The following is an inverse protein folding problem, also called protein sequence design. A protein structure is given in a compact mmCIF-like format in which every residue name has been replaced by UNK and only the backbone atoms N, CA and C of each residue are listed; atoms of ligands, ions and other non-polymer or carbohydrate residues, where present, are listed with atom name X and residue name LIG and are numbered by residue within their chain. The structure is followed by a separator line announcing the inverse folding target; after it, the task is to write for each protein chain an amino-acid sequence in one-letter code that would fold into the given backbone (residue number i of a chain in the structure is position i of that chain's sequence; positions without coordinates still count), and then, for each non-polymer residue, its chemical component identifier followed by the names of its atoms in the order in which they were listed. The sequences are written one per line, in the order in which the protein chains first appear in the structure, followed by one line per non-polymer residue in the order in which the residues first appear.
data_IF_349296163972
#
_entry.id   IF_349296163972
#
_cell.length_a   1.000
_cell.length_b   1.000
_cell.length_c   1.000
_cell.angle_alpha   90.00
_cell.angle_beta   90.00
_cell.angle_gamma   90.00
#
_symmetry.space_group_name_H-M   'P 1'
#
loop_
_entity.id
_entity.type
_entity.pdbx_description
1 polymer ?
#
# COMPACT_ATOMS: atom_id res chain seq x y z
N UNK A 1 37.61 -20.82 30.92
CA UNK A 1 37.33 -20.95 29.52
C UNK A 1 35.75 -19.81 30.22
N UNK A 2 35.91 -18.24 29.72
CA UNK A 2 34.91 -17.13 30.26
C UNK A 2 33.55 -17.11 29.05
N UNK A 3 32.64 -17.66 29.41
CA UNK A 3 31.19 -17.70 28.54
C UNK A 3 31.14 -16.13 27.52
N UNK A 4 30.17 -16.19 26.34
CA UNK A 4 30.45 -15.02 25.74
C UNK A 4 29.37 -14.45 26.20
N UNK A 5 29.45 -13.22 26.72
CA UNK A 5 28.91 -12.25 27.39
C UNK A 5 27.68 -11.88 26.42
N UNK A 6 26.89 -11.83 26.12
CA UNK A 6 25.89 -11.56 25.32
C UNK A 6 25.98 -9.99 25.63
N UNK A 7 25.81 -8.59 24.55
CA UNK A 7 26.19 -7.62 24.40
C UNK A 7 24.70 -7.14 24.99
N UNK A 8 24.96 -6.13 26.28
CA UNK A 8 23.78 -5.34 27.09
C UNK A 8 23.09 -5.27 26.09
N UNK A 9 21.96 -5.42 26.21
CA UNK A 9 20.62 -4.52 25.08
C UNK A 9 20.91 -3.47 24.42
N UNK A 10 20.98 -4.05 23.02
CA UNK A 10 20.04 -2.77 22.17
C UNK A 10 19.98 -1.61 22.36
N UNK A 11 20.22 -0.27 22.99
CA UNK A 11 19.31 0.58 23.40
C UNK A 11 18.01 0.35 22.70
N UNK A 12 16.98 0.25 22.83
CA UNK A 12 15.54 0.37 21.87
C UNK A 12 15.90 1.26 20.62
N UNK A 13 16.52 1.54 20.07
CA UNK A 13 16.47 2.70 19.22
C UNK A 13 15.02 2.91 18.31
N UNK A 14 14.45 3.87 18.15
CA UNK A 14 13.35 4.62 17.22
C UNK A 14 13.21 3.70 16.32
N UNK A 15 14.17 3.54 15.73
CA UNK A 15 13.98 2.65 14.23
C UNK A 15 13.78 1.26 14.73
N UNK A 16 14.95 0.21 15.83
CA UNK A 16 14.36 -0.78 15.52
C UNK A 16 13.28 -1.24 16.36
N UNK A 17 12.51 -0.23 17.30
CA UNK A 17 10.82 -0.10 17.73
C UNK A 17 9.83 -0.18 16.98
N UNK A 18 9.92 0.38 15.69
CA UNK A 18 8.86 1.09 15.01
C UNK A 18 9.05 -0.50 13.54
N UNK A 19 10.54 -1.11 13.31
CA UNK A 19 10.26 -2.32 12.50
C UNK A 19 9.88 -3.20 13.61
N UNK A 20 9.92 -3.73 14.44
CA UNK A 20 9.43 -4.66 15.47
C UNK A 20 8.09 -4.70 15.57
N UNK A 21 7.18 -3.15 16.27
CA UNK A 21 6.11 -2.94 15.80
C UNK A 21 5.20 -3.46 14.28
N UNK A 22 5.98 -2.71 12.94
CA UNK A 22 5.42 -2.70 11.81
C UNK A 22 5.74 -4.77 11.41
N UNK A 23 6.72 -5.56 12.36
CA UNK A 23 6.68 -6.78 11.75
C UNK A 23 5.61 -7.51 12.38
N UNK A 24 5.61 -7.30 13.68
CA UNK A 24 4.45 -8.06 14.44
C UNK A 24 2.86 -7.79 13.72
N UNK A 25 2.34 -6.50 13.28
CA UNK A 25 1.45 -6.62 12.53
C UNK A 25 1.84 -7.13 11.20
N UNK A 26 3.09 -7.79 11.03
CA UNK A 26 2.98 -8.58 9.52
C UNK A 26 2.62 -9.80 9.93
N UNK A 27 2.94 -10.65 10.64
CA UNK A 27 3.03 -11.77 11.73
C UNK A 27 1.76 -11.90 11.99
N UNK A 28 0.93 -11.34 12.98
CA UNK A 28 -0.35 -11.41 12.84
C UNK A 28 -1.04 -11.33 12.01
N UNK A 29 -0.98 -10.81 11.26
CA UNK A 29 -1.90 -10.50 9.50
C UNK A 29 -1.65 -12.00 8.95
N UNK A 30 -0.28 -12.90 9.08
CA UNK A 30 -0.19 -13.92 8.23
C UNK A 30 -0.74 -15.02 8.94
N UNK A 31 -0.79 -14.70 10.50
CA UNK A 31 -1.31 -16.09 11.35
C UNK A 31 -3.32 -15.89 10.88
N UNK A 32 -3.74 -14.61 10.89
CA UNK A 32 -5.00 -14.68 10.57
C UNK A 32 -5.52 -15.12 9.21
N UNK A 33 -4.58 -14.72 7.89
CA UNK A 33 -4.82 -15.61 6.90
C UNK A 33 -4.53 -17.11 7.25
N UNK A 34 -3.96 -17.46 7.80
CA UNK A 34 -3.60 -19.10 8.46
C UNK A 34 -5.11 -19.60 8.75
N UNK A 35 -5.96 -18.94 9.73
CA UNK A 35 -7.30 -19.09 10.32
C UNK A 35 -8.06 -19.16 9.43
N UNK A 36 -8.18 -18.37 8.77
CA UNK A 36 -9.34 -18.55 7.35
C UNK A 36 -10.04 -16.97 7.30
N UNK A 37 -9.32 -15.67 8.49
CA UNK A 37 -9.50 -14.53 8.61
C UNK A 37 -8.99 -13.84 6.63
N UNK A 38 -9.36 -12.66 6.53
CA UNK A 38 -9.29 -11.49 5.52
C UNK A 38 -8.32 -10.24 6.28
N UNK A 39 -7.45 -10.70 6.84
CA UNK A 39 -6.60 -9.16 7.27
C UNK A 39 -5.72 -8.23 6.24
N UNK A 40 -5.84 -8.83 4.92
CA UNK A 40 -4.98 -8.76 3.33
C UNK A 40 -4.67 -7.25 3.86
N UNK A 41 -5.69 -6.39 3.84
CA UNK A 41 -5.90 -4.56 3.80
C UNK A 41 -4.89 -4.51 4.80
N UNK A 42 -4.85 -4.60 6.28
CA UNK A 42 -4.00 -4.39 7.41
C UNK A 42 -2.56 -4.92 6.71
N UNK A 43 -2.10 -6.08 6.63
CA UNK A 43 -0.96 -7.07 6.19
C UNK A 43 -0.10 -6.34 5.68
N UNK A 44 -0.96 -5.85 4.11
CA UNK A 44 -0.01 -5.37 3.18
C UNK A 44 0.08 -3.57 3.49
N UNK A 45 -0.56 -2.96 4.65
CA UNK A 45 -0.46 -1.51 5.20
C UNK A 45 0.99 -1.94 5.56
N UNK A 46 1.07 -3.28 7.03
CA UNK A 46 1.83 -3.34 7.91
C UNK A 46 3.89 -3.84 7.07
N UNK A 47 3.23 -4.47 5.64
CA UNK A 47 4.66 -4.88 4.90
C UNK A 47 5.08 -3.59 4.26
N UNK A 48 4.05 -2.69 3.57
CA UNK A 48 4.98 -1.40 3.17
C UNK A 48 5.38 -0.85 4.00
N UNK A 49 5.11 -0.51 5.33
CA UNK A 49 5.67 0.25 6.01
C UNK A 49 7.09 0.00 6.03
N UNK A 50 7.28 -1.71 6.27
CA UNK A 50 8.54 -1.99 6.67
C UNK A 50 9.33 -1.77 5.69
N UNK A 51 9.02 -2.08 4.36
CA UNK A 51 10.02 -1.64 3.41
C UNK A 51 9.93 -0.57 2.70
N UNK A 52 9.14 0.38 3.17
CA UNK A 52 9.25 1.63 2.76
C UNK A 52 10.79 2.06 3.54
N UNK A 53 10.39 1.58 5.03
CA UNK A 53 11.59 2.24 6.21
C UNK A 53 13.22 1.21 5.79
N UNK A 54 12.96 0.37 5.25
CA UNK A 54 14.32 -0.78 4.70
C UNK A 54 14.88 -0.24 3.69
N UNK A 55 13.82 1.12 2.78
CA UNK A 55 14.76 1.71 2.01
C UNK A 55 15.26 3.20 2.00
N UNK A 56 14.85 3.57 3.12
CA UNK A 56 15.02 5.18 3.45
C UNK A 56 15.68 5.08 4.55
N UNK A 57 15.74 4.20 5.43
CA UNK A 57 17.34 3.77 6.66
C UNK A 57 17.95 3.01 6.33
N UNK A 58 18.05 1.90 5.03
CA UNK A 58 18.87 1.11 4.55
C UNK A 58 20.69 1.62 5.35
N UNK A 59 21.04 2.23 4.93
CA UNK A 59 22.09 2.60 6.11
C UNK A 59 22.27 2.51 7.54
N UNK A 60 21.83 2.43 8.05
CA UNK A 60 21.50 2.29 9.52
C UNK A 60 20.78 0.44 9.89
N UNK A 61 21.09 -0.36 8.41
CA UNK A 61 20.92 -1.41 8.70
C UNK A 61 21.70 -2.44 8.56
N UNK A 62 21.80 -3.76 8.50
CA UNK A 62 22.32 -4.36 7.85
C UNK A 62 22.01 -4.35 6.45
N UNK A 63 22.83 -3.81 5.35
CA UNK A 63 22.40 -3.41 4.40
C UNK A 63 21.92 -4.98 3.16
N UNK A 64 22.69 -5.63 3.66
CA UNK A 64 22.36 -6.85 2.64
C UNK A 64 20.91 -7.81 3.26
N UNK A 65 20.72 -7.96 4.60
CA UNK A 65 19.31 -8.75 5.15
C UNK A 65 18.22 -7.72 5.23
N UNK A 66 18.60 -5.96 4.73
CA UNK A 66 17.30 -5.09 4.43
C UNK A 66 16.90 -5.25 3.12
N UNK A 67 18.29 -5.33 2.24
CA UNK A 67 17.56 -6.13 0.63
C UNK A 67 16.86 -7.15 0.40
N UNK A 68 17.25 -8.24 1.24
CA UNK A 68 16.45 -9.51 0.72
C UNK A 68 15.24 -9.48 1.60
N UNK A 69 14.91 -8.90 2.66
CA UNK A 69 14.14 -8.91 3.71
C UNK A 69 12.64 -8.06 2.44
N UNK A 70 13.27 -7.20 1.74
CA UNK A 70 12.72 -5.57 1.17
C UNK A 70 12.21 -6.62 -0.31
N UNK A 71 12.90 -7.41 -0.66
CA UNK A 71 12.80 -8.25 -2.14
C UNK A 71 11.42 -9.51 -1.47
N UNK A 72 11.25 -10.12 -0.21
CA UNK A 72 10.95 -11.34 -0.38
C UNK A 72 9.28 -10.51 0.40
N UNK A 73 9.58 -9.51 0.91
CA UNK A 73 8.18 -8.90 1.46
C UNK A 73 7.86 -7.98 0.05
N UNK A 74 8.26 -7.52 -0.63
CA UNK A 74 8.20 -7.50 -1.79
C UNK A 74 7.07 -8.79 -2.36
N UNK A 75 7.31 -9.62 -2.68
CA UNK A 75 6.73 -10.77 -3.72
C UNK A 75 5.63 -11.00 -2.64
N UNK A 76 5.94 -10.94 -1.77
CA UNK A 76 4.68 -11.21 -0.81
C UNK A 76 3.58 -10.44 -0.99
N UNK A 77 3.56 -9.52 -0.48
CA UNK A 77 2.75 -7.72 -0.79
C UNK A 77 2.27 -7.83 -2.54
N UNK A 78 3.10 -8.64 -3.27
CA UNK A 78 2.43 -9.08 -5.05
C UNK A 78 1.59 -9.45 -4.40
N UNK A 79 1.48 -10.89 -4.61
CA UNK A 79 0.27 -12.15 -4.26
C UNK A 79 -0.53 -11.00 -3.54
N UNK A 80 -0.66 -10.62 -2.21
CA UNK A 80 -1.55 -10.12 -1.54
C UNK A 80 -1.84 -9.00 -2.74
N UNK A 81 -1.73 -8.12 -3.14
CA UNK A 81 -1.86 -7.25 -4.16
C UNK A 81 -3.22 -7.77 -5.15
N UNK A 82 -2.64 -8.57 -5.70
CA UNK A 82 -4.04 -9.73 -6.34
C UNK A 82 -5.03 -9.42 -5.78
N UNK A 83 -4.93 -10.23 -5.18
CA UNK A 83 -6.30 -10.02 -4.30
C UNK A 83 -7.03 -8.46 -3.75
N UNK A 84 -6.30 -8.06 -3.05
CA UNK A 84 -6.54 -6.88 -2.53
C UNK A 84 -7.25 -5.60 -3.55
N UNK A 85 -6.42 -5.77 -4.99
CA UNK A 85 -7.42 -4.95 -5.95
C UNK A 85 -8.64 -4.75 -6.42
N UNK A 86 -9.20 -5.99 -6.96
CA UNK A 86 -10.67 -6.54 -6.96
C UNK A 86 -11.46 -6.02 -5.64
N UNK A 87 -11.09 -6.27 -4.62
CA UNK A 87 -12.13 -5.83 -3.20
C UNK A 87 -11.99 -4.31 -3.53
N UNK A 88 -11.16 -3.48 -3.65
CA UNK A 88 -10.98 -2.29 -3.45
C UNK A 88 -12.29 -1.67 -4.73
N UNK A 89 -11.72 -1.76 -5.51
CA UNK A 89 -12.62 -1.92 -6.91
C UNK A 89 -14.10 -2.11 -6.76
N UNK A 90 -14.67 -3.72 -5.84
CA UNK A 90 -15.56 -4.21 -5.55
C UNK A 90 -16.27 -2.96 -4.65
N UNK A 91 -15.64 -2.49 -3.87
CA UNK A 91 -16.24 -1.58 -2.63
C UNK A 91 -16.30 -0.12 -3.13
N UNK A 92 -15.86 0.46 -3.94
CA UNK A 92 -15.51 1.83 -4.18
C UNK A 92 -16.81 1.77 -5.75
N UNK A 93 -16.69 0.83 -6.43
CA UNK A 93 -18.23 0.75 -7.31
C UNK A 93 -19.02 0.40 -6.73
N UNK A 94 -19.45 -0.30 -5.63
CA UNK A 94 -20.93 -0.81 -4.96
C UNK A 94 -20.78 0.65 -4.63
N UNK A 95 -20.59 1.16 -3.79
CA UNK A 95 -20.62 2.52 -3.09
C UNK A 95 -21.29 3.85 -4.40
N UNK A 96 -20.34 3.49 -5.62
CA UNK A 96 -20.63 4.60 -6.15
C UNK A 96 -21.89 4.22 -6.99
N UNK A 97 -22.48 3.02 -6.84
CA UNK A 97 -24.10 2.93 -7.61
C UNK A 97 -24.96 2.83 -6.79
N UNK A 98 -24.62 2.71 -5.33
CA UNK A 98 -25.61 3.33 -4.62
C UNK A 98 -25.80 4.98 -4.35
N UNK A 99 -24.79 5.75 -4.29
CA UNK A 99 -24.84 6.81 -4.54
C UNK A 99 -25.79 7.71 -5.95
N UNK A 100 -25.97 6.67 -6.65
CA UNK A 100 -26.82 7.14 -8.11
C UNK A 100 -28.51 7.19 -8.41
N UNK A 101 -28.90 8.39 -8.28
CA UNK A 101 -30.22 7.95 -9.01
C UNK A 101 -30.81 6.36 -9.43
N UNK A 102 -31.75 5.99 -8.59
CA UNK A 102 -32.48 5.07 -8.95
C UNK A 102 -32.25 4.75 -10.57
N UNK A 103 -33.25 5.84 -11.16
CA UNK A 103 -33.59 5.69 -12.56
C UNK A 103 -32.24 5.42 -14.08
N UNK A 104 -31.40 6.00 -12.96
CA UNK A 104 -29.93 5.74 -13.79
C UNK A 104 -29.37 4.16 -13.77
N UNK A 105 -29.96 3.57 -12.59
CA UNK A 105 -29.05 2.12 -12.36
C UNK A 105 -30.31 1.16 -12.79
N UNK A 106 -29.30 0.79 -14.30
CA UNK A 106 -30.65 -0.11 -15.53
C UNK A 106 -29.67 -1.46 -15.52
N UNK A 107 -30.46 -2.31 -15.76
CA UNK A 107 -30.11 -3.96 -15.36
C UNK A 107 -29.17 -4.60 -13.99
N UNK A 108 -28.56 -5.99 -13.93
CA UNK A 108 -28.08 -6.11 -12.86
C UNK A 108 -26.83 -5.25 -12.23
N UNK A 109 -26.69 -4.39 -12.99
CA UNK A 109 -25.17 -3.88 -12.42
C UNK A 109 -24.49 -4.17 -11.42
N UNK A 110 -25.09 -4.02 -10.35
CA UNK A 110 -24.26 -4.04 -8.73
C UNK A 110 -23.86 -5.84 -8.78
N UNK A 111 -24.62 -6.83 -9.53
CA UNK A 111 -24.58 -8.25 -9.30
C UNK A 111 -23.45 -8.48 -10.52
N UNK A 112 -22.84 -8.17 -11.85
CA UNK A 112 -22.30 -7.70 -12.62
C UNK A 112 -20.63 -7.12 -12.42
N UNK A 113 -20.84 -5.78 -11.67
CA UNK A 113 -19.54 -5.96 -10.88
C UNK A 113 -19.32 -6.72 -9.74
N UNK A 114 -19.99 -7.33 -9.15
CA UNK A 114 -19.83 -8.36 -8.17
C UNK A 114 -19.12 -10.06 -8.70
N UNK A 115 -19.64 -9.95 -9.65
CA UNK A 115 -19.65 -11.60 -10.36
C UNK A 115 -17.98 -11.31 -10.80
N UNK A 116 -17.92 -10.14 -12.03
CA UNK A 116 -16.66 -10.01 -12.28
C UNK A 116 -15.25 -9.95 -11.67
N UNK A 117 -15.26 -9.17 -10.47
CA UNK A 117 -14.52 -8.71 -9.06
C UNK A 117 -13.80 -9.84 -8.83
N UNK A 118 -15.35 -10.73 -8.30
CA UNK A 118 -15.03 -11.99 -7.65
C UNK A 118 -14.50 -13.23 -8.60
N UNK A 119 -14.32 -13.13 -9.90
CA UNK A 119 -14.07 -14.04 -10.97
C UNK A 119 -11.87 -13.57 -10.77
N UNK A 120 -12.17 -12.14 -10.38
CA UNK A 120 -10.59 -12.16 -10.59
C UNK A 120 -9.70 -12.59 -9.01
N UNK A 121 -10.60 -12.00 -8.18
CA UNK A 121 -10.28 -12.06 -6.89
C UNK A 121 -10.07 -14.00 -6.22
N UNK A 122 -11.13 -14.79 -6.81
CA UNK A 122 -10.84 -16.04 -6.81
C UNK A 122 -9.57 -16.71 -7.30
N UNK A 123 -8.86 -17.17 -8.16
CA UNK A 123 -7.34 -17.65 -8.17
C UNK A 123 -6.68 -16.35 -7.74
N UNK A 124 -6.24 -15.61 -7.70
CA UNK A 124 -5.43 -14.72 -6.86
C UNK A 124 -5.41 -15.19 -5.48
N UNK A 125 -6.61 -15.58 -4.92
CA UNK A 125 -6.53 -16.30 -3.11
C UNK A 125 -5.78 -17.67 -3.31
N UNK A 126 -6.29 -18.36 -4.31
CA UNK A 126 -5.23 -19.51 -4.96
C UNK A 126 -3.92 -19.30 -4.73
N UNK A 127 -3.66 -18.51 -5.29
CA UNK A 127 -2.09 -18.22 -5.41
C UNK A 127 -1.45 -17.59 -4.00
N UNK A 128 -2.19 -16.52 -3.26
CA UNK A 128 -2.04 -16.69 -2.19
C UNK A 128 -1.25 -18.17 -1.18
N UNK A 129 -2.64 -19.10 -1.30
CA UNK A 129 -2.76 -20.21 -0.13
C UNK A 129 -1.76 -20.93 -1.01
N UNK A 130 -1.48 -21.07 -2.45
CA UNK A 130 -0.39 -22.42 -2.48
C UNK A 130 0.85 -21.60 -2.17
N UNK A 131 1.06 -20.33 -1.98
CA UNK A 131 2.24 -19.51 -2.18
C UNK A 131 2.92 -19.57 -0.07
N UNK A 132 1.83 -19.95 0.60
CA UNK A 132 1.58 -20.30 1.83
C UNK A 132 2.33 -21.34 2.08
N UNK A 133 2.34 -22.44 1.48
CA UNK A 133 2.48 -23.95 1.64
C UNK A 133 4.04 -23.94 1.10
N UNK A 134 4.58 -23.02 0.50
CA UNK A 134 6.14 -22.88 0.36
C UNK A 134 7.22 -23.07 0.86
N UNK A 135 8.05 -23.40 0.96
CA UNK A 135 9.28 -23.23 1.73
C UNK A 135 10.03 -22.20 1.41
N UNK A 136 9.82 -21.17 0.45
CA UNK A 136 9.92 -19.54 0.47
C UNK A 136 9.37 -18.88 1.60
N UNK A 137 7.63 -19.25 1.46
CA UNK A 137 7.13 -18.67 2.34
C UNK A 137 7.47 -18.86 4.06
N UNK A 138 8.04 -20.38 4.31
CA UNK A 138 8.16 -20.51 5.69
C UNK A 138 9.48 -19.58 5.98
N UNK A 139 10.88 -19.39 4.80
CA UNK A 139 11.49 -18.94 5.26
C UNK A 139 11.21 -17.29 5.51
N UNK A 140 10.18 -16.63 5.15
CA UNK A 140 10.34 -15.49 5.18
C UNK A 140 9.34 -15.26 6.75
N UNK A 141 8.77 -15.98 6.90
CA UNK A 141 8.14 -16.17 8.42
C UNK A 141 8.99 -16.13 9.65
N UNK A 142 9.89 -17.06 9.22
CA UNK A 142 11.00 -17.53 10.28
C UNK A 142 12.10 -16.84 10.10
N UNK A 143 12.57 -15.56 9.02
CA UNK A 143 13.10 -14.33 9.13
C UNK A 143 12.65 -13.18 9.59
N UNK A 144 11.23 -12.91 9.78
CA UNK A 144 10.43 -11.62 10.53
C UNK A 144 10.33 -11.93 11.72
N UNK A 145 10.12 -13.29 12.26
CA UNK A 145 10.17 -13.24 14.18
C UNK A 145 11.59 -13.35 14.32
N UNK A 146 12.30 -13.90 13.78
CA UNK A 146 13.57 -13.36 14.21
C UNK A 146 14.27 -11.41 14.49
N UNK A 147 13.54 -10.88 13.39
CA UNK A 147 13.60 -9.52 12.91
C UNK A 147 12.64 -8.69 14.04
N UNK A 148 11.59 -9.32 14.61
CA UNK A 148 11.20 -9.30 15.42
C UNK A 148 11.39 -9.01 16.79
N UNK A 149 11.69 -9.79 16.53
CA UNK A 149 13.19 -10.18 18.60
C UNK A 149 14.68 -9.41 17.92
N UNK A 150 14.92 -9.20 17.52
CA UNK A 150 16.36 -8.65 17.08
C UNK A 150 16.34 -7.60 15.37
N UNK A 151 15.53 -6.83 14.94
CA UNK A 151 15.89 -6.32 14.40
C UNK A 151 17.74 -5.73 13.80
N UNK A 152 18.14 -6.22 12.57
CA UNK A 152 19.63 -5.82 12.29
C UNK A 152 19.79 -4.67 12.31
N UNK A 153 20.16 -3.89 12.76
CA UNK A 153 20.29 -2.14 13.07
C UNK A 153 22.04 -1.93 13.68
N UNK A 154 22.23 -1.47 12.46
CA UNK A 154 23.48 -1.46 12.67
C UNK A 154 24.31 -0.22 13.35
N UNK A 155 24.73 0.06 14.43
CA UNK A 155 25.08 1.30 15.46
C UNK A 155 23.97 2.17 16.16
N UNK A 156 24.39 3.07 16.74
CA UNK A 156 23.10 3.93 17.24
C UNK A 156 22.70 4.94 16.36
N UNK A 157 21.89 4.93 15.71
CA UNK A 157 21.17 6.15 14.83
C UNK A 157 20.60 6.90 15.87
N UNK A 158 21.00 8.37 15.92
CA UNK A 158 20.52 8.91 16.72
C UNK A 158 19.18 9.79 15.60
N UNK A 159 18.34 9.99 16.90
CA UNK A 159 17.37 11.28 16.24
C UNK A 159 17.50 12.60 14.86
N UNK A 160 18.64 12.80 15.08
CA UNK A 160 19.20 13.81 14.09
C UNK A 160 19.63 13.01 12.85
N UNK A 161 20.15 12.13 12.96
CA UNK A 161 20.15 11.21 11.14
C UNK A 161 18.85 10.74 10.85
N UNK A 162 17.92 9.97 12.10
CA UNK A 162 16.57 9.52 11.48
C UNK A 162 15.54 10.36 10.61
N UNK A 163 15.93 12.10 11.50
CA UNK A 163 15.22 13.05 10.90
C UNK A 163 15.88 13.99 9.55
N UNK A 164 16.69 13.96 9.41
CA UNK A 164 17.68 14.53 7.94
C UNK A 164 17.29 12.95 6.34
N UNK A 165 16.95 11.63 6.96
CA UNK A 165 16.78 10.57 5.93
C UNK A 165 15.31 10.94 5.67
N UNK A 166 14.79 11.59 6.63
CA UNK A 166 13.12 11.23 6.48
C UNK A 166 12.47 13.00 5.51
N UNK A 167 13.85 13.69 5.88
CA UNK A 167 13.55 14.89 5.10
C UNK A 167 13.74 14.79 4.07
N UNK A 168 15.11 13.91 3.46
CA UNK A 168 15.42 13.23 2.00
C UNK A 168 14.33 12.52 1.22
N UNK A 169 13.63 12.13 2.10
CA UNK A 169 12.28 11.04 1.44
C UNK A 169 11.04 12.02 0.69
N UNK A 170 11.10 13.20 1.70
CA UNK A 170 10.24 14.07 1.52
C UNK A 170 10.65 15.20 0.42
N UNK A 171 11.30 15.46 0.68
CA UNK A 171 11.69 16.32 -0.26
C UNK A 171 11.86 15.45 -1.97
N UNK A 172 12.22 14.51 -1.85
CA UNK A 172 12.42 13.33 -3.08
C UNK A 172 11.17 13.06 -3.74
N UNK A 173 9.57 13.01 -2.79
CA UNK A 173 8.51 13.01 -3.24
C UNK A 173 7.87 14.32 -3.35
N UNK A 174 8.71 15.67 -2.75
CA UNK A 174 8.33 16.81 -3.72
C UNK A 174 8.27 16.78 -5.12
N UNK A 175 9.59 16.63 -4.71
CA UNK A 175 10.33 16.68 -6.62
C UNK A 175 9.52 16.00 -7.65
N UNK A 176 9.31 14.62 -7.31
CA UNK A 176 8.69 13.97 -7.86
C UNK A 176 7.13 14.56 -8.38
N UNK A 177 6.54 14.71 -7.28
CA UNK A 177 4.92 15.21 -7.26
C UNK A 177 5.01 16.23 -8.45
N UNK A 178 5.93 17.42 -8.05
CA UNK A 178 6.10 18.50 -9.21
C UNK A 178 6.38 17.79 -10.93
N UNK A 179 7.21 17.37 -10.85
CA UNK A 179 7.64 16.86 -12.29
C UNK A 179 6.33 15.84 -12.75
N UNK A 180 5.74 15.31 -11.93
CA UNK A 180 4.52 14.48 -12.58
C UNK A 180 3.09 15.01 -12.76
N UNK A 181 3.35 16.39 -12.08
CA UNK A 181 2.08 17.84 -12.21
C UNK A 181 2.27 18.68 -13.84
N UNK A 182 3.82 18.63 -14.13
CA UNK A 182 4.37 19.33 -15.37
C UNK A 182 4.20 18.85 -16.28
N UNK A 183 4.00 17.35 -15.64
CA UNK A 183 3.84 16.17 -17.18
C UNK A 183 2.35 15.55 -17.13
N UNK A 184 1.61 15.37 -18.07
CA UNK A 184 0.31 14.48 -17.98
C UNK A 184 0.79 13.00 -18.23
N UNK A 185 2.14 12.60 -17.53
CA UNK A 185 2.55 11.13 -17.62
C UNK A 185 2.09 10.41 -16.07
N UNK A 186 0.85 9.63 -15.90
CA UNK A 186 0.55 8.27 -15.20
C UNK A 186 1.71 7.53 -14.96
N UNK A 187 3.17 7.15 -15.71
CA UNK A 187 3.98 6.26 -14.66
C UNK A 187 4.72 7.20 -13.58
N UNK A 188 4.67 8.61 -14.05
CA UNK A 188 5.36 9.79 -13.17
C UNK A 188 4.36 9.80 -11.61
N UNK A 189 3.17 9.93 -12.51
CA UNK A 189 2.49 10.24 -11.52
C UNK A 189 2.49 8.73 -10.43
N UNK A 190 2.29 7.44 -10.59
CA UNK A 190 2.80 6.61 -10.09
C UNK A 190 4.01 6.49 -9.14
N UNK A 191 5.05 7.21 -9.82
CA UNK A 191 6.22 7.16 -9.20
C UNK A 191 6.11 8.49 -7.55
N UNK A 192 6.05 9.28 -8.09
CA UNK A 192 5.42 10.29 -7.26
C UNK A 192 4.55 9.87 -5.71
N UNK A 193 3.73 8.84 -6.52
CA UNK A 193 2.39 7.80 -5.18
C UNK A 193 3.31 7.12 -4.42
N UNK A 194 4.74 6.44 -5.14
CA UNK A 194 5.33 5.62 -4.48
C UNK A 194 6.32 6.11 -3.45
N UNK A 195 6.52 7.33 -3.73
CA UNK A 195 7.33 8.27 -3.01
C UNK A 195 6.72 9.52 -2.42
N UNK A 196 5.45 9.85 -2.07
CA UNK A 196 4.61 9.66 -1.23
C UNK A 196 4.72 9.31 -0.05
N UNK A 197 3.90 7.80 -0.45
CA UNK A 197 4.10 6.83 0.06
C UNK A 197 4.85 6.55 1.35
N UNK A 198 6.35 6.54 1.29
CA UNK A 198 7.38 6.07 1.50
C UNK A 198 7.76 7.52 2.50
N UNK A 199 7.93 9.09 2.02
CA UNK A 199 7.67 10.40 2.77
C UNK A 199 7.15 10.43 4.28
N UNK A 200 5.58 9.52 3.90
CA UNK A 200 4.75 9.84 5.15
C UNK A 200 4.95 8.41 6.19
N UNK A 201 5.68 7.62 5.63
CA UNK A 201 6.09 6.49 6.44
C UNK A 201 7.51 6.51 7.33
N UNK A 202 7.97 7.55 6.59
CA UNK A 202 9.60 8.06 7.33
C UNK A 202 9.21 8.98 8.43
N UNK A 203 7.78 10.21 7.85
CA UNK A 203 7.07 11.17 8.80
C UNK A 203 6.41 10.04 9.96
N UNK A 204 5.76 9.15 9.79
CA UNK A 204 5.25 8.53 10.89
C UNK A 204 6.50 7.82 11.94
N UNK A 205 7.52 7.31 11.23
CA UNK A 205 8.45 7.13 12.09
C UNK A 205 8.73 7.59 13.12
N UNK A 206 9.14 9.08 12.57
CA UNK A 206 9.53 10.24 13.26
C UNK A 206 8.82 10.82 14.58
N UNK A 207 7.52 10.62 13.72
CA UNK A 207 6.28 10.73 14.82
C UNK A 207 6.43 9.92 15.68
N UNK A 208 6.66 8.58 15.96
CA UNK A 208 6.70 7.54 16.63
C UNK A 208 7.55 7.70 17.74
N UNK A 209 9.25 7.85 17.44
CA UNK A 209 10.04 7.66 17.93
C UNK A 209 10.27 9.21 18.44
N UNK A 210 9.81 10.05 17.93
CA UNK A 210 10.52 11.72 18.31
C UNK A 210 9.33 12.28 18.27
N UNK A 211 8.23 12.38 18.48
CA UNK A 211 7.42 13.80 18.68
C UNK A 211 7.78 14.75 18.52
N UNK A 212 6.96 15.74 17.57
CA UNK A 212 6.54 16.97 16.83
C UNK A 212 6.17 17.64 16.26
N UNK A 213 5.39 18.30 16.66
CA UNK A 213 4.62 19.53 16.06
C UNK A 213 4.91 19.41 14.52
N UNK A 214 6.13 19.25 14.42
CA UNK A 214 6.69 18.87 12.62
C UNK A 214 6.61 18.23 11.97
N UNK A 215 6.83 17.25 13.03
CA UNK A 215 6.79 15.68 12.55
C UNK A 215 5.36 15.52 12.29
N UNK A 216 4.34 15.90 12.67
CA UNK A 216 2.75 15.45 12.79
C UNK A 216 2.42 16.37 11.80
N UNK A 217 3.13 17.20 11.40
CA UNK A 217 2.25 18.64 10.13
C UNK A 217 2.71 17.36 8.90
N UNK A 218 3.87 16.90 8.64
CA UNK A 218 4.56 16.31 7.52
C UNK A 218 3.67 15.05 7.31
N UNK A 219 3.83 14.50 8.75
CA UNK A 219 2.91 13.11 8.51
C UNK A 219 1.50 13.65 8.17
N UNK A 220 0.56 14.95 7.88
CA UNK A 220 -0.53 14.94 7.72
C UNK A 220 -0.50 15.36 6.65
N UNK A 221 0.84 16.27 6.02
CA UNK A 221 0.84 16.69 4.70
C UNK A 221 0.74 15.75 3.48
N UNK A 222 1.86 14.89 3.65
CA UNK A 222 1.90 13.55 2.77
C UNK A 222 0.83 12.33 3.14
N UNK A 223 -0.18 12.26 4.29
CA UNK A 223 -1.09 11.79 4.23
C UNK A 223 -2.23 12.47 3.02
N UNK A 224 -2.45 13.47 3.11
CA UNK A 224 -3.29 14.39 1.98
C UNK A 224 -2.65 14.13 0.77
N UNK A 225 -1.40 14.28 0.17
CA UNK A 225 -1.11 13.83 -0.88
C UNK A 225 -1.26 12.43 -1.32
N UNK A 226 -0.76 12.10 -0.53
CA UNK A 226 -1.24 9.86 -0.53
C UNK A 226 -3.01 9.87 -1.21
N UNK A 227 -3.41 10.39 -0.02
CA UNK A 227 -4.85 10.56 -0.60
C UNK A 227 -5.38 10.52 -1.73
N UNK A 228 -5.08 11.55 -2.30
CA UNK A 228 -5.29 12.52 -3.41
C UNK A 228 -4.91 11.47 -4.55
N UNK A 229 -3.54 11.05 -4.50
CA UNK A 229 -2.43 10.44 -6.05
C UNK A 229 -3.48 8.33 -5.70
N UNK A 230 -3.97 8.30 -4.52
CA UNK A 230 -4.75 6.85 -4.38
C UNK A 230 -5.62 7.16 -5.23
N UNK A 231 -6.66 8.34 -5.06
CA UNK A 231 -8.28 8.23 -5.65
C UNK A 231 -8.11 8.09 -6.91
N UNK A 232 -6.59 8.87 -7.39
CA UNK A 232 -6.41 8.81 -8.66
C UNK A 232 -6.02 7.95 -9.02
N UNK A 233 -5.10 7.17 -8.76
CA UNK A 233 -4.67 5.81 -8.61
C UNK A 233 -5.65 4.64 -9.61
N UNK A 234 -6.74 4.49 -8.49
CA UNK A 234 -8.07 3.83 -8.17
C UNK A 234 -9.35 3.91 -9.44
N UNK A 235 -9.12 5.65 -9.70
CA UNK A 235 -9.83 5.68 -11.15
C UNK A 235 -9.39 4.84 -12.51
N UNK A 236 -7.87 5.65 -12.48
CA UNK A 236 -7.16 4.93 -13.30
C UNK A 236 -7.48 3.46 -13.85
N UNK A 237 -7.28 2.26 -12.71
CA UNK A 237 -8.01 1.15 -12.43
C UNK A 237 -9.02 0.81 -12.57
N UNK A 238 -10.09 1.59 -12.58
CA UNK A 238 -11.37 1.27 -12.73
C UNK A 238 -12.11 1.75 -13.83
N UNK A 239 -11.85 2.44 -14.57
CA UNK A 239 -12.15 2.73 -15.98
C UNK A 239 -11.76 1.99 -16.91
N UNK A 240 -11.12 1.06 -17.30
CA UNK A 240 -11.21 -0.38 -18.22
C UNK A 240 -11.53 -0.94 -17.85
N UNK A 241 -12.26 -1.39 -16.22
CA UNK A 241 -12.89 -2.55 -15.90
C UNK A 241 -14.40 -1.99 -16.72
N UNK A 242 -14.65 -0.77 -16.12
CA UNK A 242 -16.17 -0.19 -16.45
C UNK A 242 -16.50 -0.44 -18.20
N UNK A 243 -15.48 -0.03 -18.99
CA UNK A 243 -15.45 0.03 -20.44
C UNK A 243 -15.91 -2.05 -20.56
N UNK A 244 -14.54 -2.42 -20.02
CA UNK A 244 -15.53 -4.10 -20.21
C UNK A 244 -16.36 -4.35 -20.12
N UNK A 245 -16.82 -4.20 -18.86
CA UNK A 245 -18.23 -4.65 -18.46
C UNK A 245 -19.37 -3.88 -19.07
N UNK A 246 -19.19 -2.87 -19.68
CA UNK A 246 -20.40 -2.01 -20.51
C UNK A 246 -20.42 -2.59 -21.89
N UNK A 247 -19.25 -2.81 -22.04
CA UNK A 247 -18.94 -3.44 -23.74
C UNK A 247 -19.35 -4.74 -23.49
N UNK A 248 -18.91 -5.42 -22.63
CA UNK A 248 -19.74 -7.04 -22.51
C UNK A 248 -21.18 -7.33 -22.53
N UNK A 249 -22.21 -5.74 -21.97
CA UNK A 249 -23.51 -6.18 -21.54
C UNK A 249 -23.74 -6.27 -23.08
N UNK A 250 -24.50 -7.49 -23.38
CA UNK A 250 -25.42 -7.45 -24.80
C UNK A 250 -26.28 -6.55 -25.26
N UNK A 251 -26.99 -7.12 -26.31
CA UNK A 251 -28.12 -6.28 -27.02
C UNK A 251 -29.51 -7.16 -25.85
N UNK A 252 -29.51 -8.18 -25.21
CA UNK A 252 -30.77 -8.32 -24.80
C UNK A 252 -31.23 -7.62 -23.90
N UNK A 253 -32.91 -8.53 -24.11
CA UNK A 253 -33.81 -7.83 -22.74
C UNK A 253 -33.41 -7.18 -21.85
N UNK A 254 -33.28 -6.69 -20.79
CA UNK A 254 -32.86 -6.46 -19.45
C UNK A 254 -31.27 -6.25 -19.39
N UNK A 255 -30.42 -6.21 -20.10
CA UNK A 255 -29.30 -6.21 -20.11
C UNK A 255 -28.96 -4.69 -20.86
N UNK A 256 -27.95 -4.05 -20.11
CA UNK A 256 -28.14 -2.82 -20.05
C UNK A 256 -26.88 -2.25 -19.97
N UNK A 257 -25.39 -1.66 -20.93
CA UNK A 257 -24.36 -0.49 -20.41
C UNK A 257 -24.29 0.11 -19.76
N UNK A 258 -25.39 1.26 -20.30
CA UNK A 258 -25.17 2.84 -19.71
C UNK A 258 -25.15 3.09 -18.03
N UNK A 259 -25.66 2.27 -17.04
CA UNK A 259 -24.67 2.22 -16.23
C UNK A 259 -23.37 2.27 -15.93
N UNK A 260 -23.15 1.27 -16.78
CA UNK A 260 -21.12 1.27 -16.89
C UNK A 260 -20.75 2.68 -17.35
N UNK A 261 -21.32 3.30 -18.38
CA UNK A 261 -21.11 4.15 -19.05
C UNK A 261 -21.04 5.51 -18.13
N UNK A 262 -21.67 5.45 -17.12
CA UNK A 262 -22.31 6.43 -16.49
C UNK A 262 -20.82 6.55 -15.33
N UNK A 263 -21.13 5.12 -14.80
CA UNK A 263 -20.03 5.29 -13.98
C UNK A 263 -18.29 5.54 -14.32
N UNK A 264 -17.82 5.57 -15.72
CA UNK A 264 -16.97 5.61 -16.19
C UNK A 264 -16.73 7.04 -15.84
N UNK A 265 -18.21 7.75 -16.76
CA UNK A 265 -17.72 9.22 -16.44
C UNK A 265 -17.35 9.77 -15.23
N UNK A 266 -18.16 8.99 -14.25
CA UNK A 266 -17.77 9.61 -12.95
C UNK A 266 -16.46 9.22 -12.58
N UNK A 267 -15.43 8.40 -12.98
CA UNK A 267 -14.17 8.14 -12.90
C UNK A 267 -13.29 9.33 -13.70
N UNK A 268 -13.56 9.68 -14.83
CA UNK A 268 -12.79 10.76 -15.66
C UNK A 268 -13.08 11.72 -15.09
N UNK A 269 -14.48 12.07 -14.60
CA UNK A 269 -14.21 13.78 -13.78
C UNK A 269 -13.60 13.55 -12.27
N UNK A 270 -13.52 12.52 -11.73
CA UNK A 270 -12.94 12.43 -10.36
C UNK A 270 -11.25 12.27 -10.34
N UNK A 271 -10.85 11.90 -11.36
CA UNK A 271 -9.46 11.43 -11.74
C UNK A 271 -8.91 13.09 -12.11
N UNK A 272 -9.74 13.49 -12.80
CA UNK A 272 -9.52 15.50 -13.11
C UNK A 272 -9.69 16.36 -11.83
N UNK A 273 -10.19 16.16 -10.72
CA UNK A 273 -10.56 16.57 -9.48
C UNK A 273 -9.42 16.17 -8.62
N UNK A 274 -8.74 14.99 -9.22
CA UNK A 274 -7.76 14.77 -8.19
C UNK A 274 -6.35 15.11 -8.65
N UNK A 275 -6.16 15.82 -10.51
CA UNK A 275 -4.91 16.36 -10.78
C UNK A 275 -5.25 17.57 -10.26
N UNK A 276 -6.24 18.29 -10.39
CA UNK A 276 -6.55 19.67 -9.93
C UNK A 276 -5.89 19.84 -8.02
N UNK A 277 -7.02 18.98 -7.20
CA UNK A 277 -6.66 18.95 -6.03
C UNK A 277 -4.60 18.55 -5.71
N UNK A 278 -4.45 17.87 -6.30
CA UNK A 278 -2.83 17.23 -6.70
C UNK A 278 -1.85 18.45 -7.10
N UNK A 279 -2.05 19.37 -7.70
CA UNK A 279 -1.75 20.71 -8.15
C UNK A 279 -1.86 21.44 -6.97
N UNK A 280 -2.71 21.57 -6.39
CA UNK A 280 -2.93 22.51 -4.81
C UNK A 280 -2.60 22.56 -3.95
N UNK A 281 -1.27 21.36 -3.73
CA UNK A 281 -0.97 20.49 -3.03
C UNK A 281 0.81 21.01 -2.79
#
# INVERSE_FOLDING_TARGET
MTAPTLPETAKTTPLSRYLTEQIDLVLDGLIGLREGSDPIHDTRVAIRRVRSTLRIFRELLDEDAARTMEAELKWFAGLLGEVRDPQVQRRRLQAAVREMPRELVLGRVTAQIKRELRRIEAPARNRVADAMETTRYRDLVTELQRWSAAPPVTGQAGTKLLRQKARSAGRKADRRLQKALDSDDDAMLHRARKATKRARYAAELIQTGAPSTKAKRNQKHYKRIQKTLGDLQDTVVARPMLRQMGAGVGTRSGENGFTFGLLYGREEQLAQQCREAAAAL
#
